data_IF_072889943030
#
_entry.id   IF_072889943030
#
_cell.length_a   1.000
_cell.length_b   1.000
_cell.length_c   1.000
_cell.angle_alpha   90.00
_cell.angle_beta   90.00
_cell.angle_gamma   90.00
#
_symmetry.space_group_name_H-M   'P 1'
#
loop_
_entity.id
_entity.type
_entity.pdbx_description
1 polymer ?
#
# COMPACT_ATOMS: atom_id res chain seq x y z
N UNK A 1 -13.60 -12.11 -26.75
CA UNK A 1 -13.60 -11.44 -25.39
C UNK A 1 -15.30 -11.43 -24.73
N UNK A 2 -16.03 -10.43 -25.59
CA UNK A 2 -17.63 -10.38 -24.96
C UNK A 2 -17.99 -11.48 -24.45
N UNK A 3 -17.75 -12.73 -25.24
CA UNK A 3 -18.57 -13.96 -25.12
C UNK A 3 -17.33 -14.92 -23.85
N UNK A 4 -16.37 -14.92 -23.89
CA UNK A 4 -15.10 -15.23 -22.52
C UNK A 4 -15.55 -14.54 -21.31
N UNK A 5 -15.73 -13.79 -21.74
CA UNK A 5 -16.14 -12.49 -19.88
C UNK A 5 -17.36 -13.02 -19.76
N UNK A 6 -18.58 -13.42 -20.39
CA UNK A 6 -20.02 -13.95 -19.95
C UNK A 6 -19.73 -15.16 -19.49
N UNK A 7 -18.82 -16.38 -20.02
CA UNK A 7 -18.41 -17.75 -19.95
C UNK A 7 -17.97 -17.81 -18.30
N UNK A 8 -16.51 -16.59 -17.86
CA UNK A 8 -15.47 -16.66 -17.16
C UNK A 8 -15.31 -15.81 -15.96
N UNK A 9 -16.85 -14.71 -15.79
CA UNK A 9 -16.63 -13.57 -15.29
C UNK A 9 -17.25 -14.20 -13.91
N UNK A 10 -16.58 -14.11 -12.64
CA UNK A 10 -17.01 -14.49 -11.50
C UNK A 10 -18.06 -13.93 -10.77
N UNK A 11 -19.22 -14.83 -10.63
CA UNK A 11 -20.66 -14.23 -10.07
C UNK A 11 -21.19 -12.80 -10.45
N UNK A 12 -20.93 -12.07 -11.67
CA UNK A 12 -21.01 -11.17 -12.04
C UNK A 12 -20.41 -9.77 -12.19
N UNK A 13 -18.84 -9.93 -11.13
CA UNK A 13 -18.27 -9.09 -10.77
C UNK A 13 -17.13 -8.18 -11.32
N UNK A 14 -17.16 -8.69 -12.48
CA UNK A 14 -16.19 -8.09 -13.38
C UNK A 14 -14.71 -8.48 -13.47
N UNK A 15 -14.54 -9.52 -12.60
CA UNK A 15 -13.28 -10.65 -12.33
C UNK A 15 -13.26 -11.55 -12.95
N UNK A 16 -12.96 -12.24 -13.89
CA UNK A 16 -11.76 -13.01 -14.51
C UNK A 16 -11.42 -14.14 -13.81
N UNK A 17 -12.02 -15.54 -13.34
CA UNK A 17 -10.94 -16.39 -12.69
C UNK A 17 -10.89 -17.66 -13.67
N UNK A 18 -9.66 -17.76 -14.11
CA UNK A 18 -9.05 -18.84 -14.87
C UNK A 18 -7.67 -19.48 -14.06
N UNK A 19 -7.90 -20.90 -14.78
CA UNK A 19 -6.76 -22.10 -14.08
C UNK A 19 -5.46 -22.09 -15.26
N UNK A 20 -4.56 -21.70 -14.63
CA UNK A 20 -3.27 -21.66 -15.25
C UNK A 20 -3.32 -22.88 -16.10
N UNK A 21 -3.33 -23.08 -16.93
CA UNK A 21 -3.20 -24.90 -17.77
C UNK A 21 -2.21 -25.76 -17.67
N UNK A 22 -0.75 -24.56 -18.59
CA UNK A 22 0.10 -24.84 -18.42
C UNK A 22 1.13 -23.13 -18.31
N UNK A 23 2.07 -23.56 -17.88
CA UNK A 23 3.55 -22.62 -18.27
C UNK A 23 4.56 -23.36 -18.77
N UNK A 24 5.02 -22.69 -20.10
CA UNK A 24 6.01 -23.47 -20.56
C UNK A 24 6.83 -22.41 -21.05
N UNK A 25 8.59 -22.93 -21.12
CA UNK A 25 9.55 -21.67 -21.38
C UNK A 25 9.46 -22.20 -23.39
N UNK A 26 8.80 -21.02 -23.52
CA UNK A 26 8.95 -20.98 -24.84
C UNK A 26 10.39 -20.46 -25.74
N UNK A 27 11.33 -21.00 -26.53
CA UNK A 27 12.52 -21.05 -27.20
C UNK A 27 11.90 -19.66 -28.22
N UNK A 28 11.53 -18.45 -27.67
CA UNK A 28 11.47 -16.76 -28.32
C UNK A 28 11.81 -16.17 -28.89
N UNK A 29 12.40 -16.46 -30.30
CA UNK A 29 13.92 -15.04 -30.34
C UNK A 29 13.56 -14.02 -31.18
N UNK A 30 12.23 -13.97 -31.14
CA UNK A 30 11.30 -12.46 -31.76
C UNK A 30 11.54 -11.23 -30.69
N UNK A 31 11.38 -10.25 -31.35
CA UNK A 31 10.97 -9.14 -30.68
C UNK A 31 9.55 -9.17 -29.03
N UNK A 32 9.49 -9.00 -27.69
CA UNK A 32 8.31 -8.90 -26.85
C UNK A 32 8.24 -7.75 -27.28
N UNK A 33 6.59 -7.35 -26.73
CA UNK A 33 6.59 -5.79 -26.93
C UNK A 33 6.69 -5.77 -25.31
N UNK A 34 7.80 -5.69 -24.96
CA UNK A 34 8.25 -5.12 -24.02
C UNK A 34 8.59 -3.61 -24.12
N UNK A 35 7.64 -3.10 -22.74
CA UNK A 35 7.64 -0.94 -22.99
C UNK A 35 9.42 -0.83 -23.05
N UNK A 36 10.74 -1.56 -23.40
CA UNK A 36 11.59 -1.29 -21.95
C UNK A 36 12.82 -0.09 -23.16
N UNK A 37 13.30 0.55 -22.14
CA UNK A 37 14.68 1.13 -22.23
C UNK A 37 15.52 0.23 -22.71
N UNK A 38 16.58 0.75 -23.85
CA UNK A 38 17.30 -0.33 -23.72
C UNK A 38 18.72 0.51 -23.27
N UNK A 39 18.58 0.19 -21.89
CA UNK A 39 19.54 0.13 -21.20
C UNK A 39 20.31 -0.43 -20.07
N UNK A 40 20.90 -0.73 -19.10
CA UNK A 40 21.23 -1.92 -18.20
C UNK A 40 20.61 -1.62 -16.69
N UNK A 41 19.96 -0.04 -16.53
CA UNK A 41 19.18 -0.06 -15.51
C UNK A 41 17.92 0.37 -15.92
N UNK A 42 17.42 -0.69 -16.59
CA UNK A 42 16.10 -0.68 -16.85
C UNK A 42 14.97 -1.07 -15.79
N UNK A 43 14.32 -0.05 -15.01
CA UNK A 43 13.41 -0.58 -13.68
C UNK A 43 11.97 0.05 -14.40
N UNK A 44 11.05 -0.56 -14.28
CA UNK A 44 9.84 -0.58 -15.46
C UNK A 44 9.06 0.07 -14.51
N UNK A 45 7.94 1.70 -14.96
CA UNK A 45 7.23 2.80 -14.26
C UNK A 45 6.04 3.06 -14.97
N UNK A 46 5.33 2.71 -15.35
CA UNK A 46 4.00 3.51 -15.40
C UNK A 46 3.69 3.53 -16.80
N UNK A 47 3.67 4.45 -17.65
CA UNK A 47 3.58 6.41 -16.61
C UNK A 47 4.47 6.41 -15.23
N UNK A 48 5.36 7.35 -16.09
CA UNK A 48 5.71 8.12 -14.67
C UNK A 48 6.36 7.86 -13.80
N UNK A 49 6.06 7.79 -11.78
CA UNK A 49 6.62 7.81 -10.58
C UNK A 49 5.52 6.80 -10.23
N UNK A 50 6.05 6.42 -9.41
CA UNK A 50 5.51 5.85 -7.85
C UNK A 50 4.98 7.14 -7.00
N UNK A 51 3.73 6.48 -7.27
CA UNK A 51 3.08 7.64 -5.96
C UNK A 51 3.11 6.83 -4.62
N UNK A 52 4.12 7.35 -3.85
CA UNK A 52 5.04 6.39 -2.69
C UNK A 52 3.71 6.11 -1.57
N UNK A 53 4.05 4.80 -1.35
CA UNK A 53 3.03 3.85 -0.73
C UNK A 53 1.52 4.47 -0.85
N UNK A 54 0.66 4.57 -1.84
CA UNK A 54 -1.08 4.17 -2.03
C UNK A 54 -0.82 2.38 -1.73
N UNK A 55 -1.96 2.02 -1.06
CA UNK A 55 -2.18 0.96 -0.28
C UNK A 55 -3.12 0.60 0.39
N UNK A 56 -3.37 -0.59 0.98
CA UNK A 56 -4.01 -0.69 1.85
C UNK A 56 -4.24 -1.29 3.44
N UNK A 57 -4.49 -1.18 4.00
CA UNK A 57 -5.19 -1.11 5.82
C UNK A 57 -6.42 -1.66 6.18
N UNK A 58 -6.13 -2.95 6.51
CA UNK A 58 -7.64 -3.77 7.00
C UNK A 58 -7.77 -3.86 8.29
N UNK A 59 -8.67 -3.76 9.28
CA UNK A 59 -9.34 -3.37 10.74
C UNK A 59 -10.22 -4.56 10.27
N UNK A 60 -9.84 -5.63 11.71
CA UNK A 60 -11.06 -6.52 12.09
C UNK A 60 -11.53 -6.47 13.33
N UNK A 61 -12.59 -6.71 13.32
CA UNK A 61 -13.46 -6.72 14.26
C UNK A 61 -14.06 -7.53 15.07
N UNK A 62 -14.50 -8.36 16.20
CA UNK A 62 -15.28 -9.27 16.70
C UNK A 62 -16.61 -9.52 16.47
N UNK A 63 -17.21 -8.83 15.95
CA UNK A 63 -18.83 -8.89 15.03
C UNK A 63 -19.17 -9.11 14.09
N UNK A 64 -19.88 -10.04 13.81
CA UNK A 64 -20.91 -10.49 12.61
C UNK A 64 -21.85 -9.36 11.96
N UNK A 65 -22.18 -9.36 10.92
CA UNK A 65 -22.96 -7.99 10.31
C UNK A 65 -24.15 -8.12 11.00
N UNK A 66 -24.70 -9.53 11.13
CA UNK A 66 -26.28 -9.43 11.85
C UNK A 66 -26.30 -8.79 13.66
N UNK A 67 -25.21 -9.10 14.20
CA UNK A 67 -24.82 -8.02 15.51
C UNK A 67 -25.03 -6.57 15.62
N UNK A 68 -24.02 -5.75 14.82
CA UNK A 68 -24.07 -4.38 14.41
C UNK A 68 -24.89 -4.07 13.41
N UNK A 69 -25.79 -4.85 12.52
CA UNK A 69 -26.53 -4.05 11.27
C UNK A 69 -27.50 -2.50 11.38
N UNK A 70 -27.81 -2.83 12.57
CA UNK A 70 -28.80 -1.71 13.27
C UNK A 70 -27.80 -0.49 13.65
N UNK A 71 -26.29 -0.92 13.61
CA UNK A 71 -25.16 0.58 13.85
C UNK A 71 -24.70 0.75 12.60
N UNK A 72 -24.74 -0.10 11.74
CA UNK A 72 -23.80 0.11 10.70
C UNK A 72 -24.26 1.47 9.71
N UNK A 73 -25.15 2.07 9.76
CA UNK A 73 -25.30 3.05 8.81
C UNK A 73 -24.85 4.81 9.93
N UNK A 74 -25.22 4.32 11.18
CA UNK A 74 -24.98 5.33 12.14
C UNK A 74 -22.98 5.39 11.97
N UNK A 75 -22.54 4.14 12.03
CA UNK A 75 -21.15 3.67 12.41
C UNK A 75 -20.18 4.44 10.30
N UNK A 76 -20.72 4.39 9.71
CA UNK A 76 -20.30 4.92 8.44
C UNK A 76 -20.72 6.52 8.69
N UNK A 77 -21.62 7.13 9.19
CA UNK A 77 -21.70 8.62 8.87
C UNK A 77 -20.86 9.28 10.16
N UNK A 78 -20.26 8.22 11.23
CA UNK A 78 -19.58 9.01 12.08
C UNK A 78 -18.00 8.75 11.69
N UNK A 79 -17.95 7.93 10.64
CA UNK A 79 -16.19 7.91 10.16
C UNK A 79 -16.45 8.77 9.54
N UNK A 80 -17.10 8.90 8.64
CA UNK A 80 -17.38 9.94 7.39
C UNK A 80 -17.24 11.14 8.06
N UNK A 81 -17.54 11.90 8.98
CA UNK A 81 -17.65 12.40 9.85
C UNK A 81 -15.91 12.72 10.66
N UNK A 82 -15.28 12.09 10.58
CA UNK A 82 -13.80 11.80 11.67
C UNK A 82 -13.02 11.84 9.84
N UNK A 83 -13.46 11.29 9.01
CA UNK A 83 -12.00 11.25 8.26
C UNK A 83 -12.74 11.93 6.82
N UNK A 84 -12.09 13.56 6.54
CA UNK A 84 -11.78 14.36 5.35
C UNK A 84 -11.31 13.14 4.46
N UNK A 85 -12.72 13.39 3.24
CA UNK A 85 -12.76 13.01 2.30
C UNK A 85 -12.64 13.80 0.91
N UNK A 86 -12.47 13.73 -0.04
CA UNK A 86 -12.49 15.00 -1.41
C UNK A 86 -11.29 15.04 -1.42
N UNK A 87 -11.05 15.90 -3.12
CA UNK A 87 -10.13 16.82 -3.53
C UNK A 87 -9.44 18.24 -2.52
N UNK A 88 -8.43 18.20 -2.40
CA UNK A 88 -7.60 19.56 -1.54
C UNK A 88 -8.81 19.29 -0.39
N UNK A 89 -9.32 18.53 0.49
CA UNK A 89 -10.20 18.48 1.91
C UNK A 89 -8.82 18.28 2.98
N UNK A 90 -8.74 18.79 3.97
CA UNK A 90 -7.98 18.11 5.06
C UNK A 90 -8.73 18.36 6.22
N UNK A 91 -7.96 18.49 7.01
CA UNK A 91 -8.10 18.34 8.86
C UNK A 91 -7.97 20.26 9.10
N UNK A 92 -8.80 21.15 9.83
CA UNK A 92 -8.80 22.28 10.25
C UNK A 92 -7.45 22.31 10.94
N UNK A 93 -6.81 21.55 11.66
CA UNK A 93 -5.50 21.70 12.46
C UNK A 93 -4.71 21.43 11.37
N UNK A 94 -3.57 22.46 10.73
CA UNK A 94 -2.41 22.20 10.31
C UNK A 94 -0.79 21.60 11.11
N UNK A 95 -0.66 20.73 11.21
CA UNK A 95 0.73 20.38 11.67
C UNK A 95 1.93 21.63 11.35
N UNK A 96 2.49 21.50 12.05
CA UNK A 96 4.08 21.95 11.88
C UNK A 96 5.00 21.49 10.75
N UNK A 97 5.91 22.42 10.32
CA UNK A 97 7.09 21.59 9.61
C UNK A 97 8.06 20.40 9.93
N UNK A 98 8.01 20.90 11.42
CA UNK A 98 8.92 20.14 12.72
C UNK A 98 7.89 19.00 12.93
N UNK A 99 6.45 18.71 13.11
CA UNK A 99 5.46 17.71 13.41
C UNK A 99 5.97 16.90 12.03
N UNK A 100 5.88 17.84 10.61
CA UNK A 100 5.61 16.61 9.51
C UNK A 100 7.23 16.00 9.33
N UNK A 101 8.01 16.67 9.42
CA UNK A 101 9.35 15.68 9.50
C UNK A 101 9.49 15.06 10.51
N UNK A 102 8.90 14.78 11.56
CA UNK A 102 8.91 13.31 12.54
C UNK A 102 8.23 12.23 11.97
N UNK A 103 7.17 12.48 11.04
CA UNK A 103 6.39 11.87 10.81
C UNK A 103 6.84 11.37 9.40
N UNK A 104 7.71 12.03 8.77
CA UNK A 104 8.27 11.74 7.16
C UNK A 104 9.36 10.46 7.93
N UNK A 105 10.23 10.96 8.82
CA UNK A 105 11.44 10.06 9.50
C UNK A 105 11.38 9.14 10.25
N UNK A 106 10.04 9.13 11.00
CA UNK A 106 9.47 8.46 12.58
C UNK A 106 8.32 7.24 11.93
N UNK A 107 7.80 7.72 10.93
CA UNK A 107 6.66 6.78 10.13
C UNK A 107 5.61 6.75 11.42
N UNK A 108 5.32 5.43 11.30
CA UNK A 108 3.91 4.69 12.24
C UNK A 108 4.91 4.64 13.82
N UNK A 109 5.38 4.15 14.29
CA UNK A 109 6.27 4.45 15.26
C UNK A 109 6.58 5.58 16.10
N UNK A 110 6.49 7.22 15.41
CA UNK A 110 6.34 8.41 16.04
C UNK A 110 4.93 8.66 16.16
N UNK A 111 4.05 8.24 15.74
CA UNK A 111 2.41 8.52 15.99
C UNK A 111 1.97 7.53 17.54
N UNK A 112 2.41 6.43 17.53
CA UNK A 112 1.99 5.30 18.62
C UNK A 112 2.68 5.76 19.94
N UNK A 113 4.52 6.71 19.58
CA UNK A 113 5.05 7.17 20.70
C UNK A 113 4.06 8.15 21.42
N UNK A 114 3.32 8.86 19.98
CA UNK A 114 2.25 10.09 21.06
C UNK A 114 1.01 9.46 21.52
N UNK A 115 0.88 8.59 21.52
CA UNK A 115 0.19 7.71 21.94
C UNK A 115 -1.50 7.62 21.14
N UNK A 116 -1.27 7.53 19.56
CA UNK A 116 -1.82 7.46 18.76
C UNK A 116 -1.78 6.12 17.96
N UNK A 117 -2.49 5.25 18.92
CA UNK A 117 -2.70 3.73 18.77
C UNK A 117 -1.73 2.68 19.33
N UNK A 118 -1.52 1.64 18.76
CA UNK A 118 -1.04 0.22 20.08
C UNK A 118 0.34 0.18 19.42
N UNK A 119 1.17 -0.80 19.86
CA UNK A 119 2.52 -1.65 19.35
C UNK A 119 2.16 -2.68 18.31
N UNK A 120 0.52 -3.24 18.63
CA UNK A 120 0.00 -4.66 17.56
C UNK A 120 0.08 -3.14 15.80
N UNK A 121 0.02 -2.23 16.06
CA UNK A 121 -0.15 -1.40 15.15
C UNK A 121 0.61 -1.25 13.93
N UNK A 122 2.01 -1.21 14.61
CA UNK A 122 3.46 -1.13 13.86
C UNK A 122 3.86 -2.66 13.40
N UNK A 123 3.64 -4.09 14.67
CA UNK A 123 4.25 -5.36 14.18
C UNK A 123 3.48 -5.79 12.63
N UNK A 124 1.92 -5.24 12.88
CA UNK A 124 1.44 -5.57 11.55
C UNK A 124 1.04 -4.39 10.35
N UNK A 125 2.53 -3.86 10.02
CA UNK A 125 2.32 -2.97 9.29
C UNK A 125 3.31 -3.72 8.38
N UNK A 126 3.40 -3.22 6.77
CA UNK A 126 4.93 -3.86 5.88
C UNK A 126 5.91 -2.59 6.51
N UNK A 127 7.14 -2.62 6.38
CA UNK A 127 7.88 -2.22 7.02
C UNK A 127 7.82 -1.70 8.65
N UNK A 128 7.26 -2.33 9.10
CA UNK A 128 6.63 -2.07 10.68
C UNK A 128 6.47 -0.32 10.30
N UNK A 129 5.53 -0.46 9.34
CA UNK A 129 5.29 1.36 9.14
C UNK A 129 6.23 2.55 9.25
N UNK A 130 7.66 2.05 9.23
CA UNK A 130 8.57 2.82 8.60
C UNK A 130 9.89 2.37 7.88
N UNK A 131 10.03 2.82 6.87
CA UNK A 131 11.41 2.90 6.45
C UNK A 131 12.53 3.60 6.11
N UNK A 132 13.41 2.82 6.53
CA UNK A 132 14.92 3.25 8.16
C UNK A 132 15.49 4.94 6.91
N UNK A 133 15.49 4.48 5.76
CA UNK A 133 16.69 5.54 4.29
C UNK A 133 15.40 6.47 4.33
N UNK A 134 14.69 7.11 5.25
CA UNK A 134 13.80 8.53 4.60
C UNK A 134 14.47 9.41 5.88
N UNK A 135 14.57 10.37 4.64
CA UNK A 135 14.97 12.14 4.92
C UNK A 135 14.32 12.88 5.09
N UNK A 136 13.96 13.78 5.66
CA UNK A 136 13.18 15.08 5.49
C UNK A 136 13.34 16.10 5.16
N UNK A 137 14.92 16.35 4.60
CA UNK A 137 15.98 16.97 4.06
C UNK A 137 15.60 17.09 2.58
N UNK A 138 15.29 15.48 2.05
CA UNK A 138 15.25 15.07 0.79
C UNK A 138 13.84 15.65 0.55
N UNK A 139 12.65 16.21 1.56
CA UNK A 139 11.42 16.35 0.33
C UNK A 139 10.84 17.74 0.91
N UNK A 140 10.45 18.81 -0.68
CA UNK A 140 10.44 19.84 -0.56
C UNK A 140 9.46 20.66 0.43
N UNK A 141 9.49 21.74 0.92
CA UNK A 141 8.90 22.46 1.51
C UNK A 141 7.56 22.67 0.47
N UNK A 142 7.11 22.83 -0.46
CA UNK A 142 6.23 22.66 -1.26
C UNK A 142 5.38 21.35 -0.54
N UNK A 143 6.24 20.52 -1.07
CA UNK A 143 5.79 18.83 -0.98
C UNK A 143 4.86 18.86 0.98
N UNK A 144 6.35 19.20 1.97
CA UNK A 144 5.70 19.15 2.83
C UNK A 144 4.29 20.52 3.42
N UNK A 145 4.79 21.39 2.78
CA UNK A 145 3.55 22.24 2.91
C UNK A 145 2.06 21.85 2.60
N UNK A 146 1.51 21.06 1.21
CA UNK A 146 0.82 20.30 0.97
C UNK A 146 0.21 19.37 1.82
N UNK A 147 1.09 18.48 2.61
CA UNK A 147 0.91 17.73 3.32
C UNK A 147 0.36 18.35 4.94
N UNK A 148 0.98 19.00 5.11
CA UNK A 148 0.38 19.84 6.48
C UNK A 148 -0.95 19.88 7.20
N UNK A 149 -1.64 19.25 6.67
CA UNK A 149 -3.70 19.28 6.57
C UNK A 149 -3.86 17.93 6.39
N UNK A 150 -3.54 17.22 5.43
CA UNK A 150 -3.85 16.14 5.25
C UNK A 150 -3.47 14.37 5.51
N UNK A 151 -2.80 14.73 7.38
CA UNK A 151 -2.64 13.65 7.64
C UNK A 151 -3.85 12.69 8.53
N UNK A 152 -4.51 11.66 7.92
CA UNK A 152 -5.57 11.06 8.64
C UNK A 152 -6.56 11.23 7.81
N UNK A 153 -6.57 11.81 6.70
CA UNK A 153 -7.84 11.99 5.50
C UNK A 153 -7.33 10.93 4.41
N UNK A 154 -8.74 10.60 3.71
CA UNK A 154 -8.57 9.36 2.73
C UNK A 154 -7.61 10.06 1.54
N UNK A 155 -8.89 11.32 0.81
CA UNK A 155 -8.69 11.93 -0.19
C UNK A 155 -9.89 11.72 -1.68
N UNK A 156 -9.14 11.20 -3.00
CA UNK A 156 -10.26 11.73 -4.10
C UNK A 156 -9.13 10.59 -5.06
N UNK A 157 -9.89 10.24 -6.04
CA UNK A 157 -9.84 9.10 -7.36
C UNK A 157 -10.32 7.79 -6.38
N UNK A 158 -9.01 6.74 -6.88
CA UNK A 158 -9.75 5.00 -6.07
C UNK A 158 -9.26 5.01 -4.19
N UNK A 159 -9.72 6.33 -3.97
CA UNK A 159 -9.46 6.29 -2.15
C UNK A 159 -10.61 6.04 -1.90
N UNK A 160 -10.96 4.87 -0.87
CA UNK A 160 -11.98 4.59 0.12
C UNK A 160 -11.85 3.95 1.37
N UNK A 161 -13.07 4.17 2.11
CA UNK A 161 -13.14 3.67 3.36
C UNK A 161 -14.44 2.97 3.73
N UNK A 162 -14.43 1.60 3.70
CA UNK A 162 -15.58 0.53 3.78
C UNK A 162 -15.21 -0.33 4.93
N UNK A 163 -16.69 -0.25 5.29
CA UNK A 163 -17.12 -1.43 6.28
C UNK A 163 -17.30 -2.45 5.37
N UNK A 164 -16.90 -3.60 5.78
CA UNK A 164 -16.95 -5.02 4.65
C UNK A 164 -17.15 -5.59 5.64
N UNK A 165 -18.04 -7.42 4.72
CA UNK A 165 -18.11 -8.33 5.43
C UNK A 165 -17.61 -9.49 4.92
N UNK A 166 -17.19 -10.17 5.45
CA UNK A 166 -16.51 -11.50 5.28
C UNK A 166 -17.22 -12.59 4.73
N UNK A 167 -17.60 -12.45 3.08
CA UNK A 167 -19.00 -13.13 2.79
C UNK A 167 -18.59 -14.52 2.32
N UNK A 168 -16.96 -15.37 2.50
CA UNK A 168 -16.75 -16.55 1.75
C UNK A 168 -15.05 -16.57 2.46
N UNK A 169 -15.36 -17.92 2.72
CA UNK A 169 -13.45 -18.01 3.19
C UNK A 169 -13.07 -19.44 2.18
N UNK A 170 -11.91 -19.36 1.62
CA UNK A 170 -11.54 -20.27 0.66
C UNK A 170 -10.72 -20.97 1.47
N UNK A 171 -9.73 -20.22 2.31
CA UNK A 171 -9.12 -21.55 3.23
C UNK A 171 -9.02 -21.17 4.68
N UNK A 172 -10.10 -21.99 5.44
CA UNK A 172 -9.99 -22.06 7.02
C UNK A 172 -9.04 -22.02 7.94
N UNK A 173 -7.62 -22.57 7.53
CA UNK A 173 -6.55 -22.53 7.91
C UNK A 173 -5.72 -20.97 8.37
N UNK A 174 -5.59 -20.56 6.83
CA UNK A 174 -4.98 -19.29 6.72
C UNK A 174 -5.49 -17.88 7.31
N UNK A 175 -7.46 -18.03 6.95
CA UNK A 175 -8.84 -17.31 7.69
C UNK A 175 -8.78 -17.28 9.31
N UNK A 176 -8.70 -18.42 10.06
CA UNK A 176 -7.93 -19.35 11.23
C UNK A 176 -6.62 -17.91 11.88
N UNK A 177 -6.30 -18.50 11.07
CA UNK A 177 -4.21 -17.90 11.59
C UNK A 177 -4.51 -16.12 11.48
N UNK A 178 -5.20 -15.56 10.48
CA UNK A 178 -5.42 -14.18 10.33
C UNK A 178 -6.43 -13.89 11.40
N UNK A 179 -7.13 -15.00 11.87
CA UNK A 179 -8.24 -14.03 12.99
C UNK A 179 -9.65 -14.06 12.15
N UNK A 180 -9.91 -14.12 10.58
CA UNK A 180 -11.01 -13.98 9.85
C UNK A 180 -11.72 -15.06 10.27
N UNK A 181 -13.27 -14.73 9.99
CA UNK A 181 -14.10 -15.54 10.10
C UNK A 181 -15.61 -15.16 9.16
N UNK A 182 -16.14 -16.41 8.35
CA UNK A 182 -17.22 -15.91 7.94
C UNK A 182 -18.28 -15.11 8.47
N UNK A 183 -19.09 -13.77 7.95
CA UNK A 183 -20.00 -13.00 8.36
C UNK A 183 -19.67 -11.88 9.24
N UNK A 184 -18.20 -12.03 9.62
CA UNK A 184 -17.30 -11.07 10.39
C UNK A 184 -17.73 -9.78 9.52
N UNK A 185 -17.63 -8.63 10.78
CA UNK A 185 -17.30 -7.08 10.03
C UNK A 185 -15.53 -6.93 10.14
N UNK A 186 -15.25 -6.58 9.29
CA UNK A 186 -13.90 -5.85 8.16
C UNK A 186 -14.23 -4.29 8.51
N UNK A 187 -13.34 -3.21 8.39
CA UNK A 187 -13.38 -1.72 7.88
C UNK A 187 -11.58 -2.13 7.17
N UNK A 188 -11.86 -1.79 5.97
CA UNK A 188 -10.52 -1.66 4.81
C UNK A 188 -10.67 0.03 4.66
N UNK A 189 -9.35 0.30 4.54
CA UNK A 189 -8.90 1.96 4.55
C UNK A 189 -8.09 1.45 3.46
N UNK A 190 -8.47 2.41 1.87
CA UNK A 190 -7.72 2.90 0.61
C UNK A 190 -7.13 3.91 0.56
N UNK A 191 -5.54 3.94 1.03
CA UNK A 191 -5.10 5.63 0.53
C UNK A 191 -3.52 5.41 0.35
N UNK A 192 -3.24 6.38 0.32
CA UNK A 192 -1.80 6.97 0.10
C UNK A 192 -0.47 8.00 0.97
N UNK A 193 0.31 8.44 0.54
CA UNK A 193 0.98 9.48 0.66
C UNK A 193 0.14 10.86 0.21
N UNK A 194 -0.71 10.80 0.23
CA UNK A 194 -1.81 12.82 -0.47
C UNK A 194 -1.36 13.21 -1.53
N UNK A 195 -1.49 14.66 -0.98
CA UNK A 195 -0.97 16.03 -1.76
C UNK A 195 1.07 15.72 -1.76
N UNK A 196 1.48 15.75 -0.48
CA UNK A 196 2.71 15.21 -0.04
C UNK A 196 3.76 14.34 -1.29
N UNK A 197 2.90 13.31 -1.19
CA UNK A 197 4.26 12.12 -2.26
C UNK A 197 3.75 12.34 -3.93
N UNK A 198 2.77 13.05 -4.41
CA UNK A 198 2.14 13.31 -5.29
C UNK A 198 3.30 14.77 -5.51
N UNK A 199 3.39 15.58 -4.92
CA UNK A 199 4.55 17.05 -5.16
C UNK A 199 6.08 16.21 -5.02
N UNK A 200 6.41 15.16 -3.95
CA UNK A 200 7.65 14.36 -4.27
C UNK A 200 7.78 13.97 -5.49
N UNK A 201 7.04 13.38 -5.79
CA UNK A 201 7.18 12.58 -7.03
C UNK A 201 7.44 13.53 -8.55
N UNK A 202 6.36 14.96 -8.15
CA UNK A 202 6.66 15.56 -9.38
C UNK A 202 8.11 16.53 -9.20
N UNK A 203 8.60 16.67 -8.17
CA UNK A 203 9.72 17.58 -7.85
C UNK A 203 10.92 16.08 -8.70
N UNK A 204 10.69 15.56 -8.33
CA UNK A 204 11.88 14.16 -8.36
C UNK A 204 12.00 13.79 -10.30
N UNK A 205 10.78 13.99 -10.57
CA UNK A 205 10.61 14.02 -12.15
C UNK A 205 11.23 14.95 -12.77
N UNK A 206 11.48 16.42 -12.15
CA UNK A 206 12.36 17.27 -12.79
C UNK A 206 13.46 17.07 -12.70
N UNK A 207 13.92 16.39 -11.62
CA UNK A 207 15.22 16.43 -11.14
C UNK A 207 15.96 15.48 -12.05
N UNK A 208 15.46 14.16 -12.42
CA UNK A 208 15.41 13.41 -13.17
C UNK A 208 15.70 13.13 -14.64
N UNK A 209 14.61 14.25 -15.31
CA UNK A 209 14.40 14.83 -16.40
C UNK A 209 15.83 15.30 -16.75
N UNK A 210 16.41 16.32 -15.71
CA UNK A 210 17.90 16.98 -15.89
C UNK A 210 18.72 16.28 -16.01
N UNK A 211 18.89 15.08 -15.53
CA UNK A 211 19.53 14.48 -15.37
C UNK A 211 19.89 13.19 -16.50
N UNK A 212 19.39 13.06 -16.90
CA UNK A 212 18.95 12.27 -18.10
C UNK A 212 20.49 12.60 -19.18
N UNK A 213 20.40 13.31 -19.61
CA UNK A 213 22.23 13.75 -20.56
C UNK A 213 23.44 13.34 -19.85
N UNK A 214 23.35 13.81 -18.62
CA UNK A 214 24.72 13.32 -17.56
C UNK A 214 25.18 11.78 -17.40
N UNK A 215 24.20 11.08 -17.60
CA UNK A 215 24.27 9.31 -17.65
C UNK A 215 23.89 8.90 -19.30
N UNK A 216 23.49 9.59 -19.86
CA UNK A 216 23.68 9.73 -21.86
C UNK A 216 22.27 8.53 -21.91
N UNK A 217 21.26 8.38 -21.00
CA UNK A 217 20.01 7.89 -20.93
C UNK A 217 19.39 7.96 -22.07
N UNK A 218 18.92 7.56 -22.93
CA UNK A 218 17.74 7.14 -24.01
C UNK A 218 16.69 6.77 -23.73
N UNK A 219 15.77 7.65 -23.69
CA UNK A 219 14.19 7.14 -22.83
C UNK A 219 13.25 6.74 -24.13
N UNK A 220 12.74 5.68 -24.84
CA UNK A 220 11.57 5.41 -25.65
C UNK A 220 10.30 6.16 -25.68
N UNK A 221 10.13 6.23 -24.33
CA UNK A 221 9.14 7.41 -23.75
C UNK A 221 9.52 8.61 -21.75
N UNK A 222 9.37 9.57 -22.51
CA UNK A 222 9.29 10.37 -21.50
C UNK A 222 9.34 10.28 -20.17
N UNK A 223 7.53 9.38 -20.18
CA UNK A 223 7.02 8.99 -19.35
C UNK A 223 7.96 7.45 -18.18
N UNK A 224 9.17 7.06 -18.57
CA UNK A 224 10.11 6.23 -18.21
C UNK A 224 11.32 6.89 -18.14
N UNK A 225 10.92 7.82 -17.48
CA UNK A 225 11.85 8.66 -16.66
C UNK A 225 12.96 8.34 -15.27
N UNK A 226 14.32 7.88 -15.44
CA UNK A 226 15.21 7.18 -14.82
C UNK A 226 16.53 7.72 -14.50
N UNK A 227 17.29 7.11 -13.30
CA UNK A 227 18.86 7.58 -13.57
C UNK A 227 19.47 6.15 -12.72
N UNK A 228 20.74 6.38 -12.68
CA UNK A 228 21.41 4.74 -11.87
C UNK A 228 21.18 4.68 -10.46
N UNK A 229 20.62 4.09 -9.75
CA UNK A 229 20.07 3.86 -8.32
C UNK A 229 21.11 4.20 -7.38
N UNK A 230 22.39 4.05 -7.40
CA UNK A 230 23.36 5.02 -6.63
C UNK A 230 23.85 6.39 -7.63
N UNK A 231 23.54 6.81 -8.08
CA UNK A 231 23.45 8.48 -8.84
C UNK A 231 23.06 9.34 -7.13
N UNK A 232 23.52 10.65 -6.97
CA UNK A 232 23.02 11.73 -6.36
C UNK A 232 21.69 11.55 -5.88
N UNK A 233 21.05 11.92 -7.55
CA UNK A 233 19.65 12.14 -7.81
C UNK A 233 18.78 10.81 -7.46
N UNK A 234 19.36 9.74 -7.84
CA UNK A 234 18.72 8.11 -7.60
C UNK A 234 18.63 8.51 -6.00
N UNK A 235 19.74 8.38 -5.20
CA UNK A 235 19.76 8.02 -3.70
C UNK A 235 18.88 9.11 -3.24
N UNK A 236 18.80 10.60 -3.14
CA UNK A 236 17.93 11.40 -2.95
C UNK A 236 16.76 11.16 -3.41
N UNK A 237 16.39 10.65 -4.50
CA UNK A 237 15.05 10.55 -4.71
C UNK A 237 14.31 9.37 -3.60
N UNK A 238 15.06 8.05 -3.73
CA UNK A 238 14.95 7.41 -2.72
C UNK A 238 14.72 7.80 -1.37
N UNK A 239 15.66 8.02 -0.60
CA UNK A 239 15.36 8.75 0.44
C UNK A 239 14.02 9.68 0.97
N UNK A 240 13.87 10.56 -0.26
CA UNK A 240 12.68 11.16 -0.44
C UNK A 240 10.88 10.45 -0.49
N UNK A 241 11.26 9.20 -0.92
CA UNK A 241 9.91 8.46 -1.39
C UNK A 241 10.03 7.52 -0.15
N UNK A 242 10.85 6.42 0.32
CA UNK A 242 10.96 6.30 1.64
C UNK A 242 10.37 7.39 2.85
N UNK A 243 10.65 8.77 2.93
CA UNK A 243 9.86 9.31 3.64
C UNK A 243 8.10 9.74 3.21
N UNK A 244 7.96 9.91 2.02
CA UNK A 244 6.68 9.83 1.51
C UNK A 244 5.81 8.67 1.95
N UNK A 245 6.52 7.58 2.27
CA UNK A 245 5.98 6.28 2.89
C UNK A 245 5.68 5.99 3.91
N UNK A 246 6.77 6.44 4.82
CA UNK A 246 6.27 7.00 6.05
C UNK A 246 5.42 8.04 6.56
N UNK A 247 5.41 8.76 5.69
CA UNK A 247 3.65 9.45 5.61
C UNK A 247 2.70 8.91 5.22
N UNK A 248 2.58 8.27 4.10
CA UNK A 248 1.13 7.65 4.22
C UNK A 248 0.98 5.89 5.22
N UNK A 249 1.95 5.55 5.53
CA UNK A 249 1.36 5.23 6.34
C UNK A 249 0.99 5.02 7.65
N UNK A 250 2.11 6.47 8.76
CA UNK A 250 1.16 7.61 9.16
C UNK A 250 -0.37 7.87 8.77
N UNK A 251 -0.23 8.21 7.60
CA UNK A 251 -2.03 8.52 6.81
C UNK A 251 -3.21 7.63 7.04
N UNK A 252 -2.75 6.13 7.35
CA UNK A 252 -3.46 5.09 7.10
C UNK A 252 -3.64 4.67 8.46
N UNK A 253 -2.94 4.96 9.75
CA UNK A 253 -2.94 5.05 10.97
C UNK A 253 -3.58 5.57 11.53
N UNK A 254 -3.23 7.01 11.41
CA UNK A 254 -4.07 8.67 11.33
C UNK A 254 -5.86 7.80 11.27
N UNK A 255 -5.91 7.48 10.39
CA UNK A 255 -7.54 6.92 9.76
C UNK A 255 -7.95 5.88 10.79
N UNK A 256 -7.27 4.77 10.76
CA UNK A 256 -7.58 4.05 12.11
C UNK A 256 -8.02 4.35 13.46
N UNK A 257 -6.99 5.29 13.54
CA UNK A 257 -6.69 5.44 14.96
C UNK A 257 -8.42 6.06 15.61
N UNK A 258 -8.69 6.96 14.05
CA UNK A 258 -10.13 7.62 14.49
C UNK A 258 -11.59 6.93 14.24
N UNK A 259 -11.06 5.80 13.45
CA UNK A 259 -12.11 4.66 13.39
C UNK A 259 -12.39 3.89 14.52
N UNK A 260 -11.10 3.36 14.85
CA UNK A 260 -11.29 2.37 16.32
C UNK A 260 -11.69 3.41 17.64
N UNK A 261 -11.57 4.76 17.44
CA UNK A 261 -12.55 5.76 18.55
C UNK A 261 -14.08 5.82 17.95
N UNK A 262 -14.63 6.07 16.85
CA UNK A 262 -15.76 6.08 16.58
C UNK A 262 -16.62 4.89 16.68
N UNK A 263 -15.99 3.44 16.58
CA UNK A 263 -16.58 1.99 16.39
C UNK A 263 -16.55 1.96 18.47
N UNK A 264 -15.53 2.16 19.23
CA UNK A 264 -16.24 2.21 20.54
C UNK A 264 -16.78 3.20 21.23
N UNK A 265 -17.06 4.42 20.88
CA UNK A 265 -17.74 5.41 20.91
C UNK A 265 -19.61 4.97 20.43
N UNK A 266 -19.61 3.83 19.36
CA UNK A 266 -20.97 3.73 19.27
C UNK A 266 -21.21 1.94 19.34
N UNK A 267 -20.03 1.30 19.80
CA UNK A 267 -20.60 0.05 20.38
C UNK A 267 -20.26 -0.48 21.29
N UNK A 268 -19.05 0.51 22.36
CA UNK A 268 -18.74 0.49 23.55
C UNK A 268 -17.05 0.77 23.96
N UNK A 269 -17.07 1.04 24.88
CA UNK A 269 -15.00 0.95 25.35
C UNK A 269 -14.33 -0.33 24.95
N UNK A 270 -15.21 -1.48 25.22
CA UNK A 270 -14.91 -3.08 25.84
C UNK A 270 -14.49 -3.37 23.81
N UNK A 271 -15.70 -2.66 22.93
CA UNK A 271 -15.40 -3.62 21.91
C UNK A 271 -14.31 -2.83 20.95
N UNK A 272 -13.11 -3.56 20.25
CA UNK A 272 -12.00 -2.88 19.79
C UNK A 272 -12.10 -3.43 18.13
N UNK A 273 -11.50 -2.90 17.16
CA UNK A 273 -11.13 -3.16 16.26
C UNK A 273 -9.66 -3.38 16.12
N UNK A 274 -9.02 -4.51 15.73
CA UNK A 274 -7.59 -4.60 15.44
C UNK A 274 -7.33 -4.81 13.91
N UNK A 275 -6.20 -4.28 14.33
CA UNK A 275 -4.98 -4.45 12.49
C UNK A 275 -4.96 -6.22 12.02
N UNK A 276 -5.37 -6.09 11.17
CA UNK A 276 -4.70 -7.24 10.22
C UNK A 276 -3.53 -7.49 9.62
N UNK A 277 -3.61 -6.44 8.60
CA UNK A 277 -2.15 -5.90 7.76
C UNK A 277 -2.73 -4.82 7.63
N UNK A 278 -1.07 -3.40 6.91
CA UNK A 278 -1.32 -2.81 6.12
C UNK A 278 -0.08 -2.33 5.55
N UNK A 279 -0.37 -2.91 3.80
CA UNK A 279 0.34 -2.97 2.66
C UNK A 279 0.35 -2.45 1.70
N UNK A 280 1.44 -1.78 1.31
CA UNK A 280 2.01 -1.27 -0.07
C UNK A 280 1.44 -1.72 -1.26
N UNK A 281 1.03 -1.42 -2.23
CA UNK A 281 0.66 -1.43 -3.73
C UNK A 281 1.72 -0.25 -4.77
N UNK A 282 1.98 0.70 -4.59
CA UNK A 282 2.84 1.95 -5.08
C UNK A 282 4.33 1.67 -4.08
N UNK A 283 5.03 0.91 -4.35
CA UNK A 283 6.47 0.96 -3.31
C UNK A 283 7.69 0.80 -4.34
N UNK A 284 8.70 1.08 -3.82
CA UNK A 284 10.00 0.92 -4.64
C UNK A 284 10.73 0.49 -2.89
N UNK A 285 11.40 -1.12 -3.22
CA UNK A 285 11.95 -1.10 -2.10
C UNK A 285 13.38 -2.18 -2.25
N UNK A 286 14.46 -2.15 -1.28
CA UNK A 286 15.68 -2.90 -1.36
C UNK A 286 15.46 -3.93 -1.03
N UNK A 287 15.27 -5.38 -1.72
CA UNK A 287 15.43 -6.77 -1.15
C UNK A 287 15.91 -7.84 -1.75
N UNK A 288 16.44 -8.51 -1.19
CA UNK A 288 17.61 -9.84 -1.42
C UNK A 288 16.54 -10.87 -2.42
N UNK A 289 16.56 -11.06 -3.25
CA UNK A 289 16.36 -12.37 -4.28
C UNK A 289 17.00 -13.16 -4.58
N UNK A 290 16.59 -14.36 -5.63
CA UNK A 290 17.68 -15.38 -6.38
C UNK A 290 17.42 -15.06 -7.94
N UNK A 291 18.26 -14.65 -8.14
CA UNK A 291 18.42 -13.90 -9.83
C UNK A 291 19.75 -15.43 -10.43
N UNK A 292 19.57 -16.46 -11.15
CA UNK A 292 19.79 -17.36 -11.83
C UNK A 292 20.70 -18.16 -11.03
N UNK A 293 20.06 -17.90 -9.91
CA UNK A 293 20.83 -19.08 -8.50
C UNK A 293 22.19 -18.44 -7.61
N UNK A 294 21.83 -16.95 -8.07
CA UNK A 294 23.06 -15.56 -7.06
C UNK A 294 21.73 -15.24 -6.08
N UNK A 295 22.18 -14.87 -4.87
CA UNK A 295 22.01 -14.12 -3.95
C UNK A 295 22.03 -12.52 -4.52
N UNK A 296 21.16 -11.77 -4.86
CA UNK A 296 21.10 -10.37 -5.40
C UNK A 296 20.15 -9.04 -4.40
N UNK A 297 20.97 -8.12 -4.40
CA UNK A 297 19.95 -7.07 -3.68
C UNK A 297 19.47 -5.68 -4.52
N UNK A 298 18.33 -6.00 -5.24
CA UNK A 298 17.67 -5.77 -5.78
C UNK A 298 16.73 -4.28 -4.82
N UNK A 299 16.45 -3.12 -6.17
CA UNK A 299 15.60 -2.10 -5.96
C UNK A 299 14.31 -2.33 -6.76
N UNK A 300 13.41 -3.31 -6.12
CA UNK A 300 12.08 -3.96 -6.25
C UNK A 300 11.07 -2.48 -6.34
N UNK A 301 10.77 -2.41 -7.93
CA UNK A 301 9.76 -1.50 -8.15
C UNK A 301 8.51 -1.69 -8.49
N UNK A 302 7.32 -1.54 -7.55
CA UNK A 302 6.16 -1.86 -7.43
C UNK A 302 4.74 -1.19 -7.47
N UNK A 303 4.21 -0.96 -8.98
CA UNK A 303 3.51 0.14 -9.28
C UNK A 303 1.99 -0.37 -9.19
N UNK A 304 0.48 -0.78 -8.59
CA UNK A 304 -0.69 -1.67 -8.43
C UNK A 304 0.10 -2.97 -8.34
N UNK A 305 1.04 -3.44 -7.75
CA UNK A 305 1.64 -5.14 -7.55
C UNK A 305 2.00 -4.63 -5.51
N UNK A 306 1.66 -5.35 -5.13
CA UNK A 306 1.64 -6.12 -3.62
C UNK A 306 2.81 -7.15 -3.20
N UNK A 307 3.29 -6.55 -2.22
CA UNK A 307 4.73 -7.57 -1.62
C UNK A 307 3.66 -8.61 -1.03
N UNK A 308 4.10 -10.22 -1.69
CA UNK A 308 3.24 -11.37 -0.72
C UNK A 308 4.87 -12.35 -0.22
N UNK A 309 4.72 -12.07 0.91
CA UNK A 309 5.76 -12.94 1.08
C UNK A 309 5.47 -14.43 1.45
N UNK A 310 6.41 -15.35 1.43
CA UNK A 310 6.16 -16.66 1.73
C UNK A 310 5.93 -17.55 3.09
N UNK A 311 5.76 -18.05 3.21
CA UNK A 311 5.25 -18.58 5.02
C UNK A 311 7.25 -18.66 5.38
N UNK A 312 7.35 -18.76 6.71
CA UNK A 312 8.83 -18.74 6.98
C UNK A 312 9.58 -17.37 6.82
N UNK A 313 9.07 -16.56 6.13
CA UNK A 313 9.98 -15.30 5.69
C UNK A 313 9.89 -14.55 7.21
N UNK A 314 11.06 -13.98 7.31
CA UNK A 314 11.41 -13.48 8.45
C UNK A 314 10.59 -11.88 9.20
N UNK A 315 10.49 -11.01 7.84
CA UNK A 315 9.43 -9.77 7.80
C UNK A 315 8.17 -9.82 8.76
N UNK A 316 7.64 -11.18 7.70
CA UNK A 316 6.48 -11.73 8.41
C UNK A 316 5.92 -11.43 10.09
N UNK A 317 4.83 -10.82 10.46
CA UNK A 317 4.84 -11.34 11.77
C UNK A 317 4.29 -12.14 12.22
N UNK A 318 5.06 -12.70 13.61
CA UNK A 318 4.82 -13.97 13.87
C UNK A 318 3.43 -14.70 13.96
N UNK A 319 2.36 -14.39 14.19
CA UNK A 319 1.53 -14.82 14.38
C UNK A 319 0.86 -15.45 13.17
N UNK A 320 1.47 -14.66 11.80
CA UNK A 320 1.21 -15.00 10.18
C UNK A 320 2.19 -15.97 9.29
N UNK A 321 3.52 -16.15 10.16
CA UNK A 321 4.63 -15.77 9.69
C UNK A 321 4.39 -17.88 9.42
N UNK A 322 3.50 -18.81 10.00
CA UNK A 322 3.69 -19.84 9.64
C UNK A 322 2.34 -19.82 8.06
N UNK A 323 1.71 -19.17 7.91
CA UNK A 323 0.74 -19.28 6.81
C UNK A 323 1.13 -18.31 5.20
N UNK A 324 2.24 -17.50 5.99
CA UNK A 324 2.48 -16.63 4.95
C UNK A 324 2.28 -15.15 5.16
N UNK A 325 2.53 -13.77 4.35
CA UNK A 325 2.33 -12.47 4.47
C UNK A 325 0.51 -12.62 4.01
N UNK A 326 -0.30 -11.42 5.03
CA UNK A 326 -1.20 -11.16 4.56
C UNK A 326 -1.15 -10.55 2.84
N UNK A 327 -2.03 -10.72 2.50
CA UNK A 327 -2.00 -9.61 0.92
C UNK A 327 -3.87 -9.09 0.77
N UNK A 328 -3.54 -7.46 0.71
CA UNK A 328 -4.65 -7.08 0.62
C UNK A 328 -5.08 -6.69 -1.08
N UNK A 329 -6.25 -6.88 -1.96
CA UNK A 329 -6.61 -6.45 -2.83
C UNK A 329 -8.06 -5.65 -2.14
N UNK A 330 -7.23 -4.88 -2.53
CA UNK A 330 -9.13 -3.85 -2.72
C UNK A 330 -9.44 -4.00 -3.97
N UNK A 331 -10.91 -4.42 -3.90
CA UNK A 331 -11.75 -3.75 -5.32
C UNK A 331 -11.64 -2.66 -5.67
N UNK A 332 -12.55 -2.04 -6.69
CA UNK A 332 -12.93 -0.72 -6.58
C UNK A 332 -14.29 -0.71 -5.65
N UNK A 333 -14.75 0.59 -5.45
CA UNK A 333 -16.05 1.22 -4.33
C UNK A 333 -17.18 0.16 -4.77
N UNK A 334 -17.68 -0.16 -3.85
CA UNK A 334 -18.37 -0.93 -3.26
C UNK A 334 -18.84 -2.34 -4.50
N UNK A 335 -17.28 -3.02 -4.63
CA UNK A 335 -17.18 -4.16 -5.23
C UNK A 335 -16.30 -5.62 -4.25
N UNK A 336 -16.46 -6.42 -4.10
CA UNK A 336 -15.30 -7.31 -3.64
C UNK A 336 -13.75 -6.94 -3.60
N UNK A 337 -13.74 -7.11 -2.35
CA UNK A 337 -12.27 -7.00 -1.77
C UNK A 337 -11.63 -8.10 -1.57
N UNK A 338 -10.62 -8.93 -1.71
CA UNK A 338 -9.98 -9.83 -0.92
C UNK A 338 -8.71 -10.11 0.06
N UNK A 339 -8.71 -10.68 1.11
CA UNK A 339 -7.91 -11.03 1.48
C UNK A 339 -7.00 -12.40 0.70
N UNK A 340 -5.52 -12.76 0.86
CA UNK A 340 -5.16 -14.01 0.28
C UNK A 340 -3.80 -14.08 1.35
N UNK A 341 -2.95 -14.74 1.44
CA UNK A 341 -1.20 -15.57 1.70
C UNK A 341 -0.45 -15.08 1.09
N UNK A 342 0.35 -14.75 0.41
CA UNK A 342 2.02 -14.78 0.41
C UNK A 342 2.26 -16.47 0.00
N UNK A 343 3.27 -16.92 -1.01
CA UNK A 343 3.22 -18.50 -1.56
C UNK A 343 4.86 -18.40 -1.74
N UNK A 344 5.30 -19.95 -1.42
CA UNK A 344 6.20 -20.10 -2.17
C UNK A 344 6.73 -19.87 -3.24
N UNK A 345 5.70 -19.99 -4.28
CA UNK A 345 6.14 -19.56 -5.64
C UNK A 345 5.88 -17.61 -5.73
N UNK A 346 5.48 -17.31 -4.75
CA UNK A 346 5.08 -15.47 -4.78
C UNK A 346 6.94 -14.85 -4.72
N UNK A 347 7.93 -15.68 -4.70
CA UNK A 347 8.98 -16.00 -4.76
C UNK A 347 9.87 -15.41 -6.21
N UNK A 348 9.55 -15.98 -7.00
CA UNK A 348 8.92 -15.89 -8.42
C UNK A 348 8.48 -14.86 -9.10
N UNK A 349 7.98 -13.68 -8.36
CA UNK A 349 7.35 -12.29 -8.59
C UNK A 349 7.71 -11.20 -7.56
N UNK A 350 8.65 -11.62 -8.21
CA UNK A 350 9.78 -9.95 -7.67
C UNK A 350 9.61 -8.52 -8.61
#
# INVERSE_FOLDING_TARGET
FKEYKRKHVYKNQGLVWERIERIEKIPYAGLVYDFTVNHPDHNFVANNFVVSNCGVRLLKSNHTEKEIKARLENLATEIQKEIPSGLGKGRQIKLSINQINKILEGGVPELVKQGYGEEEDIENCEEKGKMEQADASCVSERAKNRGRNQVGTLGSGNHFCEIQKVEEIFDEKVAKSFGLFKDQVVVMIHSGSRGLGHQNCTDYLRVVMQALPRYGIRLPDRELACVPFNSPEGQRFFKAMCAACNYAWANRHMMAFYIKKVWKKILGEKENLRLLYDVAHNIAKIEEHEVNGEKMKLIVHRKGATRAFPPGHPEIPEKYRGVGQPVLIPGSMGTASYVLAGTEKSKEAW
#
